data_IF_859959962066
#
_entry.id   IF_859959962066
#
_cell.length_a   1.000
_cell.length_b   1.000
_cell.length_c   1.000
_cell.angle_alpha   90.00
_cell.angle_beta   90.00
_cell.angle_gamma   90.00
#
_symmetry.space_group_name_H-M   'P 1'
#
loop_
_entity.id
_entity.type
_entity.pdbx_description
1 polymer ?
#
# COMPACT_ATOMS: atom_id res chain seq x y z
N UNK A 1 7.78 10.49 -16.47
CA UNK A 1 8.15 9.98 -15.11
C UNK A 1 6.84 9.72 -15.02
N UNK A 2 6.61 8.04 -14.76
CA UNK A 2 5.45 7.65 -14.29
C UNK A 2 4.96 8.57 -12.83
N UNK A 3 3.69 8.79 -12.78
CA UNK A 3 2.79 9.76 -11.82
C UNK A 3 2.13 8.40 -10.97
N UNK A 4 2.57 8.35 -9.95
CA UNK A 4 2.96 7.44 -8.94
C UNK A 4 1.59 7.79 -7.60
N UNK A 5 1.64 9.54 -7.74
CA UNK A 5 1.15 9.85 -6.37
C UNK A 5 -0.58 10.18 -6.06
N UNK A 6 -1.49 9.06 -6.99
CA UNK A 6 -2.53 9.39 -7.19
C UNK A 6 -2.99 7.65 -6.92
N UNK A 7 -1.46 6.76 -6.76
CA UNK A 7 -1.65 5.31 -6.39
C UNK A 7 -2.47 4.67 -5.36
N UNK A 8 -2.90 4.08 -5.60
CA UNK A 8 -3.38 3.49 -4.04
C UNK A 8 -3.03 2.17 -3.45
N UNK A 9 -2.31 2.53 -2.12
CA UNK A 9 -1.25 1.53 -1.68
C UNK A 9 -2.40 1.03 0.07
N UNK A 10 -2.23 -0.45 0.11
CA UNK A 10 -2.60 -0.95 1.23
C UNK A 10 -1.35 -0.19 2.41
N UNK A 11 -2.06 0.22 3.50
CA UNK A 11 -1.20 0.22 4.87
C UNK A 11 -2.14 -0.33 6.28
N UNK A 12 -1.08 -1.12 6.71
CA UNK A 12 -1.53 -1.25 8.15
C UNK A 12 -2.70 -0.66 8.93
N UNK A 13 -3.82 -0.40 9.54
CA UNK A 13 -4.93 0.13 10.06
C UNK A 13 -3.84 1.04 11.56
N UNK A 14 -2.93 -0.03 12.15
CA UNK A 14 -2.33 0.32 13.63
C UNK A 14 -1.47 1.32 13.37
N UNK A 15 -0.21 0.90 12.64
CA UNK A 15 0.78 2.38 12.15
C UNK A 15 0.84 2.82 10.96
N UNK A 16 -0.02 2.89 9.89
CA UNK A 16 -0.26 3.54 8.55
C UNK A 16 0.66 3.56 7.90
N UNK A 17 1.44 2.20 8.14
CA UNK A 17 2.93 2.15 7.10
C UNK A 17 2.93 1.03 6.14
N UNK A 18 3.10 1.40 4.58
CA UNK A 18 3.09 0.50 3.74
C UNK A 18 3.78 -0.59 3.83
N UNK A 19 5.08 -0.25 4.48
CA UNK A 19 5.98 -1.43 4.62
C UNK A 19 5.93 -1.97 5.36
N UNK A 20 4.69 -1.96 6.22
CA UNK A 20 4.16 -2.88 7.07
C UNK A 20 3.34 -4.18 6.70
N UNK A 21 2.62 -3.64 6.08
CA UNK A 21 2.32 -4.96 4.87
C UNK A 21 2.25 -5.37 3.75
N UNK A 22 3.50 -4.66 3.08
CA UNK A 22 4.38 -4.65 2.19
C UNK A 22 5.58 -6.13 2.92
N UNK A 23 5.80 -6.47 4.02
CA UNK A 23 6.19 -7.32 5.15
C UNK A 23 7.28 -7.53 4.73
N UNK A 24 8.05 -6.21 4.47
CA UNK A 24 9.37 -5.65 5.03
C UNK A 24 10.07 -5.25 6.72
N UNK A 25 8.58 -4.61 7.10
CA UNK A 25 8.68 -4.62 8.80
C UNK A 25 7.57 -4.61 9.18
N UNK A 26 7.13 -5.15 10.38
CA UNK A 26 5.99 -5.82 11.08
C UNK A 26 5.46 -4.91 12.35
N UNK A 27 4.95 -4.57 12.83
CA UNK A 27 4.64 -3.45 13.58
C UNK A 27 3.77 -4.63 14.76
N UNK A 28 4.26 -4.60 16.21
CA UNK A 28 3.36 -5.39 17.46
C UNK A 28 2.29 -5.51 17.03
N UNK A 29 1.30 -4.63 16.84
CA UNK A 29 -0.52 -4.80 16.62
C UNK A 29 -0.74 -5.46 14.92
N UNK A 30 0.44 -5.84 14.46
CA UNK A 30 0.24 -6.22 13.07
C UNK A 30 -0.71 -7.74 13.42
N UNK A 31 -1.02 -8.62 14.16
CA UNK A 31 -1.49 -9.76 14.11
C UNK A 31 -3.31 -9.19 14.28
N UNK A 32 -3.04 -7.98 15.13
CA UNK A 32 -5.12 -8.01 14.95
C UNK A 32 -5.28 -6.59 13.68
N UNK A 33 -4.34 -6.32 13.39
CA UNK A 33 -4.49 -4.89 12.27
C UNK A 33 -5.06 -5.39 10.71
N UNK A 34 -5.98 -4.35 10.75
CA UNK A 34 -6.70 -4.68 9.39
C UNK A 34 -5.47 -3.93 7.96
N UNK A 35 -6.35 -3.74 7.49
CA UNK A 35 -5.88 -2.79 6.27
C UNK A 35 -6.29 -2.07 5.64
N UNK A 36 -5.81 -0.44 5.64
CA UNK A 36 -6.78 0.53 4.49
C UNK A 36 -5.91 1.00 3.25
N UNK A 37 -6.78 1.59 1.86
CA UNK A 37 -6.17 2.15 1.44
C UNK A 37 -5.95 3.35 1.53
N UNK A 38 -4.52 4.07 0.85
CA UNK A 38 -4.13 5.34 0.74
C UNK A 38 -3.33 6.01 -0.47
N UNK A 39 -3.42 6.92 -0.51
CA UNK A 39 -2.56 7.27 -1.28
C UNK A 39 -1.16 7.61 -1.76
N UNK A 40 -0.32 7.40 -2.51
CA UNK A 40 1.51 7.76 -2.10
C UNK A 40 1.40 9.01 -1.56
N UNK A 41 0.19 9.97 -2.39
CA UNK A 41 0.53 11.09 -1.74
C UNK A 41 0.55 11.96 -0.11
N UNK A 42 -0.76 11.06 -0.25
CA UNK A 42 -1.23 11.28 1.50
C UNK A 42 -0.08 10.76 2.43
N UNK A 43 0.15 9.64 2.41
CA UNK A 43 1.33 8.94 2.94
C UNK A 43 2.98 9.60 3.12
N UNK A 44 3.54 10.09 1.48
CA UNK A 44 4.50 10.82 1.64
C UNK A 44 4.47 12.37 2.79
N UNK A 45 3.04 12.95 2.42
CA UNK A 45 2.91 13.99 3.83
C UNK A 45 2.60 13.80 4.69
N UNK A 46 2.01 12.61 5.19
CA UNK A 46 2.36 12.35 6.93
C UNK A 46 3.20 11.00 6.78
N UNK A 47 4.61 11.71 7.85
CA UNK A 47 5.51 10.58 7.80
C UNK A 47 5.19 10.07 8.82
N UNK A 48 5.05 8.75 8.56
CA UNK A 48 4.67 7.94 9.28
C UNK A 48 6.01 6.53 9.68
N UNK A 49 7.20 7.31 9.32
CA UNK A 49 8.46 6.73 9.37
C UNK A 49 8.98 6.12 8.42
N UNK A 50 8.38 5.69 7.76
CA UNK A 50 9.36 5.63 5.83
C UNK A 50 10.06 6.58 5.50
N UNK A 51 11.25 5.78 5.27
CA UNK A 51 12.18 6.89 4.81
C UNK A 51 11.74 7.58 3.02
N UNK A 52 11.89 8.39 2.78
CA UNK A 52 12.01 8.90 1.32
C UNK A 52 12.72 8.14 0.16
N UNK A 53 13.59 7.01 0.88
CA UNK A 53 13.77 6.04 -0.17
C UNK A 53 12.55 5.26 -0.30
N UNK A 54 12.18 5.02 0.23
CA UNK A 54 11.02 3.45 0.37
C UNK A 54 10.33 4.59 -0.61
N UNK A 55 9.56 5.72 -0.85
CA UNK A 55 9.10 6.29 -1.77
C UNK A 55 9.98 7.19 -2.94
N UNK A 56 10.74 6.04 -3.86
CA UNK A 56 11.27 6.43 -4.78
C UNK A 56 10.59 5.59 -6.10
N UNK A 57 10.53 6.71 -6.95
CA UNK A 57 10.44 6.12 -8.57
C UNK A 57 10.99 4.76 -8.91
N UNK A 58 11.62 4.78 -8.33
CA UNK A 58 12.37 3.27 -8.73
C UNK A 58 11.58 1.81 -7.69
N UNK A 59 11.10 2.09 -6.62
CA UNK A 59 10.30 1.41 -5.89
C UNK A 59 9.18 1.47 -5.80
N UNK A 60 8.08 2.39 -6.66
CA UNK A 60 7.19 2.66 -6.64
C UNK A 60 7.12 1.72 -8.05
N UNK A 61 8.07 2.24 -8.99
CA UNK A 61 7.89 1.08 -10.25
C UNK A 61 8.07 -0.38 -9.66
N UNK A 62 8.73 -0.78 -8.74
CA UNK A 62 8.94 -2.21 -8.27
C UNK A 62 7.00 -2.86 -7.62
N UNK A 63 6.36 -1.83 -7.11
CA UNK A 63 4.94 -2.02 -6.28
C UNK A 63 4.37 -1.94 -7.18
N UNK A 64 4.55 -1.32 -7.94
CA UNK A 64 3.07 -0.82 -9.52
C UNK A 64 3.73 -1.29 -10.51
N UNK A 65 4.84 -1.59 -11.03
CA UNK A 65 5.33 -2.08 -12.47
C UNK A 65 5.57 -3.50 -12.95
N UNK A 66 4.64 -3.67 -14.07
CA UNK A 66 4.15 -5.33 -14.75
C UNK A 66 3.00 -6.06 -13.74
N UNK A 67 2.06 -5.81 -14.29
CA UNK A 67 1.36 -7.54 -13.82
C UNK A 67 1.70 -8.72 -13.82
N UNK A 68 2.38 -9.01 -12.48
CA UNK A 68 2.78 -10.54 -12.70
C UNK A 68 1.01 -11.39 -12.41
N UNK A 69 1.11 -12.28 -13.41
CA UNK A 69 0.24 -13.09 -13.92
C UNK A 69 -0.45 -13.88 -12.67
N UNK A 70 -0.29 -13.70 -11.51
CA UNK A 70 -0.65 -14.27 -10.55
C UNK A 70 -1.73 -13.25 -9.78
N UNK A 71 -3.09 -13.23 -10.58
CA UNK A 71 -4.41 -13.40 -10.19
C UNK A 71 -4.71 -12.73 -8.95
N UNK A 72 -4.66 -11.24 -8.87
CA UNK A 72 -5.26 -10.60 -7.94
C UNK A 72 -6.56 -10.36 -8.64
N UNK A 73 -7.97 -11.08 -7.95
CA UNK A 73 -9.54 -11.34 -8.65
C UNK A 73 -9.41 -9.82 -7.90
N UNK A 74 -10.23 -9.05 -8.85
CA UNK A 74 -10.93 -7.53 -8.53
C UNK A 74 -12.23 -8.63 -8.51
N UNK A 75 -12.69 -9.18 -7.62
CA UNK A 75 -13.63 -10.34 -7.32
C UNK A 75 -14.05 -9.93 -5.63
N UNK A 76 -14.20 -9.03 -5.39
CA UNK A 76 -15.57 -9.27 -4.09
C UNK A 76 -15.43 -8.20 -3.10
N UNK A 77 -15.88 -7.04 -3.49
CA UNK A 77 -16.90 -6.18 -3.00
C UNK A 77 -17.64 -4.95 -3.62
N UNK A 78 -18.87 -5.56 -4.32
CA UNK A 78 -20.44 -5.55 -4.95
C UNK A 78 -20.95 -6.44 -5.56
N UNK A 79 -21.43 -7.26 -5.18
CA UNK A 79 -23.45 -6.24 -4.92
C UNK A 79 -23.53 -7.78 -3.89
N UNK A 80 -24.18 -7.41 -2.62
CA UNK A 80 -25.19 -8.11 -2.15
C UNK A 80 -26.65 -6.22 -2.26
N UNK A 81 -27.07 -6.57 -3.61
CA UNK A 81 -28.81 -5.85 -2.86
C UNK A 81 -29.10 -6.66 -4.94
N UNK A 82 -29.87 -7.64 -4.97
CA UNK A 82 -31.22 -8.06 -4.84
C UNK A 82 -31.44 -8.88 -5.66
#
# INVERSE_FOLDING_TARGET
MPDFKNKLIEVCTECGRACCWQGQFMCSESLGADTELKTVAELQAKDYGESEDYWSDERLSLLFGDPAPHGYREDARLEKNQ
#
